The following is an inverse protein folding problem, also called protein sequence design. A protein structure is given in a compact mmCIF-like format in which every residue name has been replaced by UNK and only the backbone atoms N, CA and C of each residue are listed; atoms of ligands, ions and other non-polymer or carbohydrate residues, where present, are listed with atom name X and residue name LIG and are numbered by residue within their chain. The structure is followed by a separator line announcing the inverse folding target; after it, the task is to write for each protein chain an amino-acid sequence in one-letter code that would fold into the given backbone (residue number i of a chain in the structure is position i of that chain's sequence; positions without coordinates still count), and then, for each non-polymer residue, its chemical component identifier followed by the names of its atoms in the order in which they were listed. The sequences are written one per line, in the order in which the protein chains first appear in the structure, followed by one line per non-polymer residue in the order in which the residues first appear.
data_IF_737391011608
#
_entry.id   IF_737391011608
#
_cell.length_a   1.000
_cell.length_b   1.000
_cell.length_c   1.000
_cell.angle_alpha   90.00
_cell.angle_beta   90.00
_cell.angle_gamma   90.00
#
_symmetry.space_group_name_H-M   'P 1'
#
loop_
_entity.id
_entity.type
_entity.pdbx_description
1 polymer ?
#
# COMPACT_ATOMS: atom_id res chain seq x y z
N UNK A 1 19.91 -24.73 0.91
CA UNK A 1 19.50 -23.57 2.25
C UNK A 1 18.02 -22.58 2.03
N UNK A 2 17.19 -22.55 2.65
CA UNK A 2 15.82 -22.16 2.69
C UNK A 2 15.84 -21.30 3.07
N UNK A 3 15.78 -20.76 1.94
CA UNK A 3 15.23 -19.16 2.05
C UNK A 3 14.11 -18.93 2.34
N UNK A 4 14.57 -17.73 3.69
CA UNK A 4 13.75 -17.02 4.35
C UNK A 4 12.64 -16.20 3.61
N UNK A 5 11.06 -16.41 3.59
CA UNK A 5 10.63 -15.63 3.32
C UNK A 5 9.99 -14.56 3.83
N UNK A 6 9.96 -13.12 3.05
CA UNK A 6 9.85 -11.67 3.84
C UNK A 6 8.80 -11.53 3.54
N UNK A 7 7.70 -11.00 4.38
CA UNK A 7 6.84 -9.90 3.72
C UNK A 7 6.27 -8.86 4.51
N UNK A 8 5.99 -7.42 3.67
CA UNK A 8 6.24 -6.74 3.60
C UNK A 8 4.31 -6.19 4.30
N UNK A 9 3.96 -5.95 5.40
CA UNK A 9 2.14 -5.49 5.81
C UNK A 9 2.31 -4.30 5.73
N UNK A 10 1.16 -3.65 5.06
CA UNK A 10 0.70 -2.19 4.41
C UNK A 10 -0.37 -2.40 5.26
N UNK A 11 -0.28 -1.26 6.01
CA UNK A 11 -1.80 -0.90 7.07
C UNK A 11 -2.31 -0.17 6.44
N UNK A 12 -3.25 0.02 5.81
CA UNK A 12 -4.62 0.47 4.87
C UNK A 12 -5.46 1.54 5.43
N UNK A 13 -5.67 0.78 6.37
CA UNK A 13 -7.08 0.57 6.97
C UNK A 13 -6.91 1.92 8.03
N UNK A 14 -6.72 3.31 7.67
CA UNK A 14 -6.22 3.97 8.91
C UNK A 14 -7.57 5.56 7.81
N UNK A 15 -8.21 5.99 9.36
CA UNK A 15 -9.67 6.91 8.57
C UNK A 15 -9.17 8.21 8.00
N UNK A 16 -8.52 8.58 7.92
CA UNK A 16 -7.96 10.03 7.30
C UNK A 16 -8.53 11.08 8.04
N UNK A 17 -8.60 10.96 9.02
CA UNK A 17 -9.52 11.98 9.68
C UNK A 17 -9.18 13.71 9.55
N UNK A 18 -8.21 13.93 9.95
CA UNK A 18 -7.29 14.92 9.87
C UNK A 18 -7.17 15.53 8.46
N UNK A 19 -7.31 14.46 7.27
CA UNK A 19 -6.61 15.17 6.32
C UNK A 19 -7.83 15.38 5.10
N UNK A 20 -9.12 14.99 5.52
CA UNK A 20 -10.14 15.96 4.56
C UNK A 20 -10.70 15.00 3.96
N UNK A 21 -9.58 14.24 3.68
CA UNK A 21 -9.80 13.33 1.94
C UNK A 21 -9.11 12.11 2.38
N UNK A 22 -9.41 10.58 1.59
CA UNK A 22 -8.46 9.31 2.06
C UNK A 22 -7.19 9.30 1.75
N UNK A 23 -6.61 9.51 2.67
CA UNK A 23 -4.91 9.19 2.78
C UNK A 23 -4.65 8.25 1.18
N UNK A 24 -5.08 7.18 1.16
CA UNK A 24 -4.60 6.62 0.17
C UNK A 24 -4.47 6.91 -1.34
N UNK A 25 -4.97 7.85 -1.86
CA UNK A 25 -5.28 8.44 -2.75
C UNK A 25 -5.00 10.02 -3.15
N UNK A 26 -4.37 10.45 -1.78
CA UNK A 26 -3.47 11.63 -2.12
C UNK A 26 -2.46 11.44 -2.92
N UNK A 27 -1.80 12.52 -3.64
CA UNK A 27 -0.84 11.95 -4.68
C UNK A 27 0.33 12.66 -3.65
N UNK A 28 1.71 12.48 -3.46
CA UNK A 28 2.91 12.92 -3.10
C UNK A 28 3.94 12.56 -4.90
N UNK A 29 4.54 13.90 -5.27
CA UNK A 29 5.12 14.17 -6.32
C UNK A 29 4.39 12.73 -7.45
N UNK A 30 3.22 13.04 -7.79
CA UNK A 30 2.49 12.00 -8.90
C UNK A 30 2.07 10.61 -7.96
N UNK A 31 2.44 10.35 -6.88
CA UNK A 31 1.98 8.80 -6.63
C UNK A 31 1.64 8.99 -5.37
N UNK A 32 0.37 8.10 -5.48
CA UNK A 32 -0.30 7.33 -3.65
C UNK A 32 0.72 7.16 -2.52
N UNK A 33 0.31 7.36 -1.48
CA UNK A 33 1.11 6.35 -0.43
C UNK A 33 1.13 4.62 -0.41
N UNK A 34 0.44 4.25 -1.07
CA UNK A 34 0.34 2.85 -1.64
C UNK A 34 1.41 2.37 -2.16
N UNK A 35 1.40 3.40 -3.60
CA UNK A 35 2.72 3.15 -4.91
C UNK A 35 4.12 3.43 -4.21
N UNK A 36 3.68 4.47 -3.16
CA UNK A 36 5.41 4.56 -2.72
C UNK A 36 5.78 3.80 -1.48
N UNK A 37 4.65 3.11 -0.94
CA UNK A 37 5.01 1.74 0.26
C UNK A 37 5.40 0.74 -1.03
N UNK A 38 4.90 0.42 -1.95
CA UNK A 38 4.93 -0.98 -3.02
C UNK A 38 6.56 -0.81 -3.50
N UNK A 39 6.80 0.17 -4.35
CA UNK A 39 7.89 0.72 -4.64
C UNK A 39 8.97 0.36 -3.34
N UNK A 40 8.72 0.86 -2.71
CA UNK A 40 9.47 0.66 -1.28
C UNK A 40 10.55 -0.55 -1.17
N UNK A 41 8.92 -1.62 -0.93
CA UNK A 41 9.29 -2.29 -0.36
C UNK A 41 9.83 -3.52 -1.55
N UNK A 42 9.51 -3.50 -2.67
CA UNK A 42 9.89 -4.04 -4.16
C UNK A 42 11.68 -4.23 -4.25
N UNK A 43 11.59 -5.38 -4.59
CA UNK A 43 12.83 -6.38 -4.51
C UNK A 43 13.48 -6.84 -2.60
N UNK A 44 12.55 -6.00 -1.44
CA UNK A 44 13.39 -6.46 -0.63
C UNK A 44 12.47 -7.41 0.29
N UNK A 45 10.89 -7.26 -0.35
CA UNK A 45 10.01 -8.48 0.09
C UNK A 45 9.27 -9.33 -0.69
N UNK A 46 9.27 -10.93 -0.50
CA UNK A 46 8.89 -11.76 -1.23
C UNK A 46 7.15 -11.37 -1.43
N UNK A 47 6.41 -10.78 -1.08
CA UNK A 47 5.17 -9.99 -1.11
C UNK A 47 4.82 -9.19 -0.36
N UNK A 48 3.86 -8.93 -0.56
CA UNK A 48 3.04 -7.69 0.15
C UNK A 48 1.80 -8.06 0.49
N UNK A 49 1.00 -8.19 2.01
CA UNK A 49 0.00 -8.01 2.61
C UNK A 49 -0.53 -6.83 2.36
N UNK A 50 -1.71 -6.18 2.16
CA UNK A 50 -2.27 -4.73 2.08
C UNK A 50 -4.12 -5.09 3.15
N UNK A 51 -3.44 -4.48 4.35
CA UNK A 51 -4.26 -4.29 5.65
C UNK A 51 -5.53 -3.35 5.15
N UNK A 52 -6.81 -3.97 4.84
CA UNK A 52 -7.76 -2.68 4.60
C UNK A 52 -8.83 -2.62 5.10
N UNK A 53 -9.51 -1.86 5.08
CA UNK A 53 -11.28 -1.65 5.18
C UNK A 53 -12.41 -2.24 4.24
N UNK A 54 -12.89 -2.96 4.02
CA UNK A 54 -14.00 -3.58 3.38
C UNK A 54 -14.35 -2.59 2.21
N UNK A 55 -14.54 -1.56 2.90
CA UNK A 55 -14.62 -0.40 1.97
C UNK A 55 -13.75 0.31 1.39
N UNK A 56 -12.67 0.34 1.37
CA UNK A 56 -11.16 0.66 0.68
C UNK A 56 -10.66 -0.22 -0.18
N UNK A 57 -11.40 -1.59 -0.31
CA UNK A 57 -10.32 -2.69 -0.71
C UNK A 57 -10.22 -2.65 -2.26
N UNK A 58 -11.12 -2.12 -2.77
CA UNK A 58 -11.03 -1.85 -4.27
C UNK A 58 -9.71 -0.61 -4.43
N UNK A 59 -10.09 0.30 -4.08
CA UNK A 59 -9.36 1.69 -3.93
C UNK A 59 -7.75 0.80 -3.50
N UNK A 60 -7.31 0.13 -2.73
CA UNK A 60 -5.97 -0.19 -2.08
C UNK A 60 -5.24 -0.86 -3.49
N UNK A 61 -6.30 -1.92 -3.95
CA UNK A 61 -6.09 -2.44 -4.67
C UNK A 61 -5.73 -1.86 -5.93
N UNK A 62 -6.21 -1.20 -6.69
CA UNK A 62 -5.94 -0.86 -8.02
C UNK A 62 -4.73 0.42 -7.45
N UNK A 63 -4.85 1.08 -6.59
CA UNK A 63 -3.57 1.71 -6.17
C UNK A 63 -1.82 0.90 -6.03
N UNK A 64 -2.28 -0.19 -5.64
CA UNK A 64 -0.99 -1.62 -5.44
C UNK A 64 -0.52 -1.99 -7.02
N UNK A 65 -1.55 -2.07 -7.68
CA UNK A 65 -1.13 -2.45 -9.25
C UNK A 65 -0.79 -1.09 -10.06
N UNK A 66 -0.94 -0.19 -9.44
CA UNK A 66 -0.48 0.91 -10.29
C UNK A 66 1.09 0.99 -9.98
N UNK A 67 1.60 0.46 -9.36
CA UNK A 67 2.79 0.66 -9.06
C UNK A 67 4.12 -0.54 -9.49
N UNK A 68 4.85 0.54 -10.25
CA UNK A 68 5.61 -0.42 -11.26
C UNK A 68 6.42 -1.78 -10.76
#
# INVERSE_FOLDING_TARGET
MDKTTVSAILLAAGSSSRMGENKMLMRFCGKTPIELCVEAFCGIADEAVIAVLPDTEEIALTAANSAP
#
